data_IF_366219582246
#
_entry.id   IF_366219582246
#
_cell.length_a   1.000
_cell.length_b   1.000
_cell.length_c   1.000
_cell.angle_alpha   90.00
_cell.angle_beta   90.00
_cell.angle_gamma   90.00
#
_symmetry.space_group_name_H-M   'P 1'
#
loop_
_entity.id
_entity.type
_entity.pdbx_description
1 polymer ?
#
# COMPACT_ATOMS: atom_id res chain seq x y z
N UNK A 1 -1.06 -9.18 13.97
CA UNK A 1 -1.50 -8.56 13.27
C UNK A 1 -1.14 -7.32 13.00
N UNK A 2 -0.52 -6.69 12.17
CA UNK A 2 -0.10 -5.55 11.90
C UNK A 2 -0.94 -4.55 11.25
N UNK A 3 -1.43 -3.08 11.43
CA UNK A 3 -2.40 -2.40 10.90
C UNK A 3 -1.61 -1.02 10.65
N UNK A 4 -1.68 -0.35 9.49
CA UNK A 4 -1.54 0.95 9.27
C UNK A 4 -2.86 1.82 9.18
N UNK A 5 -2.36 2.87 9.84
CA UNK A 5 -3.51 3.97 10.18
C UNK A 5 -4.81 3.69 11.16
N UNK A 6 -5.75 5.06 11.33
CA UNK A 6 -6.88 4.84 12.26
C UNK A 6 -8.04 4.10 11.95
N UNK A 7 -7.97 4.13 10.05
CA UNK A 7 -9.20 4.01 9.42
C UNK A 7 -9.69 2.18 9.51
N UNK A 8 -8.51 1.48 9.95
CA UNK A 8 -9.40 0.10 10.62
C UNK A 8 -9.66 0.15 11.60
N UNK A 9 -9.47 1.06 12.36
CA UNK A 9 -10.44 1.13 13.71
C UNK A 9 -11.02 1.93 14.09
N UNK A 10 -11.48 2.90 13.25
CA UNK A 10 -12.62 3.73 12.89
C UNK A 10 -13.74 3.02 12.15
N UNK A 11 -13.15 2.08 10.87
CA UNK A 11 -14.15 1.63 9.99
C UNK A 11 -14.95 0.32 10.82
N UNK A 12 -14.48 -0.43 12.00
CA UNK A 12 -14.95 -1.49 12.70
C UNK A 12 -15.86 -1.11 13.76
N UNK A 13 -16.62 -2.32 14.21
CA UNK A 13 -17.00 -1.81 15.38
C UNK A 13 -16.51 -2.33 16.64
N UNK A 14 -16.86 -2.09 17.79
CA UNK A 14 -15.82 -1.84 19.05
C UNK A 14 -15.34 -3.27 19.49
N UNK A 15 -16.43 -4.49 19.61
CA UNK A 15 -16.63 -6.01 20.01
C UNK A 15 -15.50 -6.10 18.44
N UNK A 16 -15.53 -6.04 17.36
CA UNK A 16 -14.44 -6.70 16.27
C UNK A 16 -13.25 -6.47 16.68
N UNK A 17 -13.22 -5.10 16.87
CA UNK A 17 -11.32 -5.18 17.24
C UNK A 17 -10.80 -4.94 18.67
N UNK A 18 -11.42 -5.37 19.88
CA UNK A 18 -11.39 -5.71 20.71
C UNK A 18 -11.23 -7.21 20.74
N UNK A 19 -11.79 -8.24 20.04
CA UNK A 19 -11.64 -9.13 19.54
C UNK A 19 -10.36 -9.62 18.46
N UNK A 20 -9.75 -8.89 18.32
CA UNK A 20 -8.53 -9.13 17.00
C UNK A 20 -7.23 -8.45 17.77
N UNK A 21 -7.38 -7.43 18.66
CA UNK A 21 -6.08 -7.30 20.04
C UNK A 21 -6.70 -7.77 21.10
N UNK A 22 -7.32 -9.31 21.09
CA UNK A 22 -7.41 -9.77 22.69
C UNK A 22 -6.37 -11.72 22.05
N UNK A 23 -6.99 -11.56 20.60
CA UNK A 23 -6.97 -12.90 20.27
C UNK A 23 -5.32 -12.63 18.77
N UNK A 24 -4.66 -11.52 18.89
CA UNK A 24 -3.51 -11.25 18.63
C UNK A 24 -2.29 -10.25 18.83
N UNK A 25 -1.45 -10.86 18.25
CA UNK A 25 -0.28 -9.57 18.28
C UNK A 25 -0.60 -8.57 17.28
N UNK A 26 -1.52 -7.56 18.21
CA UNK A 26 -1.90 -6.72 17.37
C UNK A 26 -0.84 -5.04 17.28
N UNK A 27 -0.82 -4.50 16.54
CA UNK A 27 0.53 -3.54 16.28
C UNK A 27 -0.21 -2.44 15.19
N UNK A 28 -0.31 -1.59 15.78
CA UNK A 28 -0.74 -0.39 14.91
C UNK A 28 0.86 0.40 14.89
N UNK A 29 0.93 0.62 13.55
CA UNK A 29 2.17 1.47 12.68
C UNK A 29 1.29 2.83 11.59
N UNK A 30 2.16 3.91 11.79
CA UNK A 30 1.47 5.18 11.22
C UNK A 30 0.84 4.83 9.91
N UNK A 31 0.02 5.90 9.50
CA UNK A 31 -0.24 6.06 7.91
C UNK A 31 0.20 5.38 7.38
N UNK A 32 0.16 4.66 6.44
CA UNK A 32 0.79 4.13 4.88
C UNK A 32 0.89 5.42 3.92
N UNK A 33 -0.19 5.85 3.42
CA UNK A 33 -0.26 6.75 3.01
C UNK A 33 0.26 8.14 2.60
N UNK A 34 0.86 8.49 4.27
CA UNK A 34 1.58 9.51 4.47
C UNK A 34 2.97 9.66 4.46
N UNK A 35 3.48 10.51 3.66
CA UNK A 35 5.47 10.45 3.71
C UNK A 35 5.48 11.45 5.60
N UNK A 36 6.67 11.13 5.62
CA UNK A 36 7.36 11.65 7.09
C UNK A 36 6.61 11.62 8.16
N UNK A 37 5.88 10.72 8.77
CA UNK A 37 4.86 10.25 9.76
C UNK A 37 5.50 9.03 10.44
N UNK A 38 6.89 8.14 9.51
CA UNK A 38 7.53 6.76 10.10
C UNK A 38 7.04 5.70 9.03
N UNK A 39 6.24 6.31 7.75
CA UNK A 39 5.62 5.23 6.81
C UNK A 39 6.60 5.67 5.39
N UNK A 40 6.08 4.78 4.23
CA UNK A 40 6.93 4.83 3.47
C UNK A 40 5.84 5.63 2.35
N UNK A 41 4.87 5.84 2.43
CA UNK A 41 4.10 6.61 2.05
C UNK A 41 3.24 6.31 0.30
N UNK A 42 3.16 4.94 0.19
CA UNK A 42 2.59 4.44 -0.87
C UNK A 42 1.46 4.77 -1.46
N UNK A 43 1.61 6.11 -1.49
CA UNK A 43 0.22 6.74 -2.15
C UNK A 43 0.37 7.46 -3.33
N UNK A 44 0.31 7.74 -4.20
CA UNK A 44 0.21 8.64 -5.53
C UNK A 44 -0.97 8.97 -6.26
N UNK A 45 -1.47 10.17 -6.46
CA UNK A 45 -2.79 10.45 -6.82
C UNK A 45 -2.36 10.62 -8.57
N UNK A 46 -1.26 11.20 -8.79
CA UNK A 46 -1.09 11.30 -10.27
C UNK A 46 -0.78 9.96 -11.07
N UNK A 47 -1.40 9.86 -12.16
CA UNK A 47 -0.86 8.53 -12.69
C UNK A 47 0.51 8.44 -13.28
N UNK A 48 1.05 7.40 -12.69
CA UNK A 48 2.35 6.55 -12.36
C UNK A 48 3.17 6.87 -14.27
N UNK A 49 3.94 7.48 -14.79
CA UNK A 49 4.12 7.83 -16.19
C UNK A 49 5.23 6.39 -16.57
N UNK A 50 5.05 5.54 -17.67
CA UNK A 50 5.74 4.39 -17.90
C UNK A 50 7.54 4.76 -18.00
N UNK A 51 7.87 5.61 -18.16
CA UNK A 51 9.35 6.57 -17.42
C UNK A 51 9.74 6.10 -16.07
N UNK A 52 8.72 6.47 -15.48
CA UNK A 52 8.84 6.14 -13.86
C UNK A 52 8.89 4.66 -12.96
N UNK A 53 9.24 3.58 -14.14
CA UNK A 53 9.36 2.31 -14.48
C UNK A 53 10.53 2.15 -13.96
N UNK A 54 10.50 2.04 -12.48
CA UNK A 54 11.15 1.08 -11.82
C UNK A 54 11.39 -0.10 -12.03
N UNK A 55 10.00 -0.73 -12.69
CA UNK A 55 10.10 -1.70 -12.63
C UNK A 55 10.63 -2.81 -13.80
N UNK A 56 11.39 -3.78 -14.28
CA UNK A 56 11.91 -4.95 -15.14
C UNK A 56 10.39 -5.30 -16.11
N UNK A 57 10.75 -5.55 -17.56
CA UNK A 57 9.63 -5.99 -17.97
C UNK A 57 9.08 -7.21 -17.98
N UNK A 58 9.74 -8.39 -17.08
CA UNK A 58 8.88 -9.14 -16.27
C UNK A 58 7.63 -8.68 -15.36
N UNK A 59 7.68 -7.92 -14.67
CA UNK A 59 6.51 -7.40 -13.50
C UNK A 59 5.61 -6.26 -14.06
N UNK A 60 6.23 -5.87 -15.40
CA UNK A 60 5.10 -4.26 -16.32
C UNK A 60 3.97 -5.35 -16.20
N UNK A 61 3.86 -6.39 -17.11
CA UNK A 61 2.62 -7.07 -17.57
C UNK A 61 1.12 -7.09 -15.66
N UNK A 62 1.89 -7.64 -14.75
CA UNK A 62 1.25 -7.45 -13.37
C UNK A 62 1.04 -6.28 -13.23
N UNK A 63 1.47 -5.47 -13.34
CA UNK A 63 1.84 -3.67 -12.52
C UNK A 63 0.19 -3.64 -13.51
N UNK A 64 0.17 -3.26 -14.81
CA UNK A 64 -0.66 -3.02 -15.54
C UNK A 64 -1.92 -3.71 -15.66
N UNK A 65 -2.11 -4.80 -15.37
CA UNK A 65 -3.40 -6.00 -14.73
C UNK A 65 -3.90 -5.41 -13.64
N UNK A 66 -3.13 -5.24 -12.43
CA UNK A 66 -3.09 -4.61 -11.21
C UNK A 66 -3.86 -3.54 -11.27
N UNK A 67 -3.30 -2.36 -11.87
CA UNK A 67 -3.96 -0.80 -11.83
C UNK A 67 -5.16 -1.08 -12.66
N UNK A 68 -5.27 -1.80 -13.90
CA UNK A 68 -6.97 -2.42 -14.51
C UNK A 68 -7.70 -3.00 -13.39
N UNK A 69 -7.39 -3.83 -13.01
CA UNK A 69 -7.86 -4.49 -12.04
C UNK A 69 -8.69 -3.67 -11.10
N UNK A 70 -8.16 -2.76 -10.29
CA UNK A 70 -8.01 -1.54 -9.81
C UNK A 70 -9.10 -0.70 -9.92
N UNK A 71 -8.96 -0.11 -11.15
CA UNK A 71 -9.90 0.50 -11.80
C UNK A 71 -11.24 0.20 -12.01
N UNK A 72 -11.65 -1.29 -12.25
CA UNK A 72 -12.75 -2.11 -12.81
C UNK A 72 -13.59 -1.71 -11.28
N UNK A 73 -12.87 -2.62 -10.32
CA UNK A 73 -13.15 -2.33 -9.00
C UNK A 73 -13.81 -1.22 -7.86
N UNK A 74 -12.87 -0.60 -8.47
CA UNK A 74 -13.06 0.91 -7.23
C UNK A 74 -14.21 1.38 -7.82
N UNK A 75 -14.74 1.64 -6.20
CA UNK A 75 -16.80 1.77 -6.09
C UNK A 75 -17.57 0.40 -6.63
N UNK A 76 -17.09 -0.15 -7.27
CA UNK A 76 -17.87 -1.10 -7.34
C UNK A 76 -18.90 -1.81 -6.15
N UNK A 77 -19.89 -1.92 -6.45
CA UNK A 77 -20.92 -3.14 -5.06
C UNK A 77 -21.00 -1.82 -3.77
N UNK A 78 -20.73 -0.75 -3.60
CA UNK A 78 -21.04 0.22 -2.61
C UNK A 78 -19.50 0.13 -1.94
N UNK A 79 -18.81 0.07 -2.52
CA UNK A 79 -17.37 -0.07 -2.03
C UNK A 79 -16.80 0.88 -1.52
N UNK A 80 -15.82 1.41 -0.81
CA UNK A 80 -14.74 2.70 -0.77
C UNK A 80 -14.54 3.30 -2.03
N UNK A 81 -14.67 4.42 -2.97
CA UNK A 81 -14.40 4.86 -3.47
C UNK A 81 -13.18 5.68 -3.32
N UNK A 82 -11.61 5.33 -4.26
CA UNK A 82 -10.61 5.73 -3.56
C UNK A 82 -9.92 6.85 -4.75
N UNK A 83 -10.22 8.16 -3.94
CA UNK A 83 -9.26 8.78 -5.06
C UNK A 83 -8.56 8.94 -5.55
N UNK A 84 -7.27 8.14 -5.42
CA UNK A 84 -6.02 7.93 -6.15
C UNK A 84 -5.90 7.12 -7.53
N UNK A 85 -7.37 6.25 -6.75
CA UNK A 85 -7.62 5.28 -8.50
C UNK A 85 -8.31 6.12 -9.43
N UNK A 86 -9.55 6.96 -9.02
CA UNK A 86 -9.52 8.04 -9.76
C UNK A 86 -8.91 8.99 -10.80
N UNK A 87 -7.91 9.36 -9.54
CA UNK A 87 -7.00 9.84 -10.15
C UNK A 87 -6.01 9.29 -11.62
N UNK A 88 -6.39 7.81 -11.54
CA UNK A 88 -5.07 6.89 -12.19
C UNK A 88 -3.73 6.88 -11.59
N UNK A 89 -3.85 7.77 -10.30
CA UNK A 89 -2.41 6.79 -9.88
C UNK A 89 -2.59 5.72 -9.18
N UNK A 90 -2.24 5.31 -7.68
CA UNK A 90 -2.31 4.08 -7.01
C UNK A 90 -2.00 4.12 -5.25
N UNK A 91 -2.91 3.38 -4.56
CA UNK A 91 -3.03 3.29 -3.29
C UNK A 91 -2.87 1.86 -2.96
N UNK A 92 -1.22 1.62 -2.58
CA UNK A 92 -1.08 0.47 -1.96
C UNK A 92 0.04 0.33 -0.79
N UNK A 93 -0.97 1.33 0.64
CA UNK A 93 -0.28 1.81 1.78
C UNK A 93 -0.47 0.56 2.34
N UNK A 94 -1.11 -0.45 2.21
CA UNK A 94 -0.96 -2.38 3.15
C UNK A 94 0.55 -2.56 2.87
N UNK A 95 1.39 -2.02 2.00
CA UNK A 95 2.13 -2.52 1.93
C UNK A 95 3.83 -1.95 3.06
N UNK A 96 3.07 -0.91 3.95
CA UNK A 96 3.61 -1.00 4.66
C UNK A 96 3.33 -1.67 5.68
N UNK A 97 2.73 -1.97 6.48
CA UNK A 97 2.93 -3.73 6.94
C UNK A 97 3.40 -4.82 6.86
N UNK A 98 3.49 -5.43 5.36
CA UNK A 98 4.40 -5.96 5.25
C UNK A 98 5.67 -5.19 5.44
N UNK A 99 6.63 -4.15 5.21
CA UNK A 99 7.69 -3.47 5.43
C UNK A 99 7.88 -3.55 6.74
N UNK A 100 6.78 -3.17 7.58
CA UNK A 100 6.84 -3.22 9.13
C UNK A 100 7.13 -4.82 9.73
N UNK A 101 6.76 -5.57 8.99
CA UNK A 101 6.87 -7.29 9.41
C UNK A 101 8.12 -7.94 8.87
N UNK A 102 8.96 -7.41 7.68
CA UNK A 102 10.37 -7.62 7.52
C UNK A 102 11.66 -7.04 7.66
N UNK A 103 10.86 -5.89 8.56
CA UNK A 103 11.99 -4.96 8.92
C UNK A 103 12.59 -3.79 7.93
N UNK A 104 11.48 -3.60 7.02
CA UNK A 104 11.74 -2.56 5.98
C UNK A 104 11.59 -1.28 6.62
N UNK A 105 11.33 -0.66 7.81
CA UNK A 105 10.33 0.42 8.30
C UNK A 105 11.42 1.78 8.57
N UNK A 106 12.91 1.58 8.21
CA UNK A 106 13.25 2.51 7.82
C UNK A 106 13.91 3.39 6.93
N UNK A 107 12.81 2.72 5.36
CA UNK A 107 12.73 3.42 4.46
C UNK A 107 11.74 4.48 4.80
N UNK A 108 12.09 5.53 4.20
CA UNK A 108 10.97 6.91 4.02
C UNK A 108 10.06 7.08 3.43
N UNK A 109 10.59 6.72 2.32
CA UNK A 109 9.40 6.81 1.20
C UNK A 109 9.52 5.61 -0.23
N UNK A 110 8.66 5.59 -0.52
CA UNK A 110 8.23 4.46 -1.72
C UNK A 110 9.13 4.08 -2.81
N UNK A 111 10.16 5.21 -3.17
CA UNK A 111 10.78 5.07 -4.03
C UNK A 111 12.26 4.51 -3.68
N UNK A 112 12.46 4.00 -2.09
CA UNK A 112 13.26 2.99 -1.58
C UNK A 112 13.18 1.52 -1.94
N UNK A 113 11.72 1.43 -1.80
CA UNK A 113 11.34 0.20 -1.91
C UNK A 113 11.14 -0.30 -2.96
N UNK A 114 10.71 0.97 -4.52
CA UNK A 114 10.88 0.21 -5.55
C UNK A 114 12.20 0.11 -6.09
N UNK A 115 13.25 0.91 -5.61
CA UNK A 115 14.83 0.83 -6.20
C UNK A 115 15.22 -0.75 -5.23
N UNK A 116 14.73 -1.04 -4.33
CA UNK A 116 15.53 -2.05 -3.82
C UNK A 116 14.75 -3.55 -4.40
N UNK A 117 13.83 -3.52 -4.92
CA UNK A 117 12.75 -4.53 -5.17
C UNK A 117 13.16 -4.82 -7.05
N UNK A 118 13.45 -3.82 -7.24
CA UNK A 118 13.17 -3.41 -8.89
C UNK A 118 14.39 -3.62 -9.57
N UNK A 119 15.85 -4.06 -9.15
CA UNK A 119 16.88 -4.65 -9.39
C UNK A 119 16.58 -5.93 -10.15
N UNK A 120 17.26 -5.68 -10.94
CA UNK A 120 16.81 -6.91 -11.82
C UNK A 120 18.21 -8.10 -11.05
N UNK A 121 18.45 -8.96 -10.36
CA UNK A 121 18.91 -10.43 -9.89
C UNK A 121 20.20 -10.27 -11.48
N UNK A 122 21.32 -9.95 -11.51
CA UNK A 122 22.43 -10.57 -12.26
C UNK A 122 22.66 -11.71 -11.52
N UNK A 123 22.55 -12.82 -12.33
CA UNK A 123 23.21 -13.90 -12.40
C UNK A 123 23.62 -14.48 -13.42
#
# INVERSE_FOLDING_TARGET
MVRHSNWNENSTTPDNLSYVKDNSDYHKIPDGNATGNGSHGFYAMDRIKPQDNFINSKIAGFRDLAIETANIYNDKDNQYNNPAIVGGGLDFSDVSETCWIFGFDQWVDAGKFFEEFSKSSES
#
